data_IF_861797117167
#
_entry.id   IF_861797117167
#
_cell.length_a   1.000
_cell.length_b   1.000
_cell.length_c   1.000
_cell.angle_alpha   90.00
_cell.angle_beta   90.00
_cell.angle_gamma   90.00
#
_symmetry.space_group_name_H-M   'P 1'
#
loop_
_entity.id
_entity.type
_entity.pdbx_description
1 polymer ?
#
# COMPACT_ATOMS: atom_id res chain seq x y z
N UNK A 1 -29.20 -14.59 -15.17
CA UNK A 1 -28.07 -14.14 -15.55
C UNK A 1 -27.10 -13.57 -14.74
N UNK A 2 -26.91 -14.64 -13.58
CA UNK A 2 -25.79 -14.23 -12.15
C UNK A 2 -24.34 -14.04 -13.48
N UNK A 3 -24.37 -12.56 -13.22
CA UNK A 3 -23.28 -11.86 -13.50
C UNK A 3 -21.53 -12.46 -12.33
N UNK A 4 -20.91 -12.88 -13.06
CA UNK A 4 -19.87 -13.54 -12.62
C UNK A 4 -19.11 -12.16 -12.31
N UNK A 5 -18.63 -12.28 -11.02
CA UNK A 5 -17.70 -11.04 -10.21
C UNK A 5 -16.31 -11.98 -10.11
N UNK A 6 -15.73 -11.26 -10.74
CA UNK A 6 -14.25 -12.04 -10.96
C UNK A 6 -13.63 -11.63 -9.47
N UNK A 7 -13.20 -13.11 -9.38
CA UNK A 7 -12.70 -12.74 -7.99
C UNK A 7 -11.28 -12.20 -8.25
N UNK A 8 -10.74 -10.90 -7.35
CA UNK A 8 -9.38 -10.61 -7.17
C UNK A 8 -8.63 -11.81 -7.34
N UNK A 9 -7.59 -11.84 -7.91
CA UNK A 9 -6.55 -12.67 -7.72
C UNK A 9 -5.68 -11.91 -7.20
N UNK A 10 -5.73 -12.67 -5.88
CA UNK A 10 -4.87 -12.38 -4.43
C UNK A 10 -4.36 -13.42 -3.99
N UNK A 11 -3.71 -14.68 -4.25
CA UNK A 11 -3.32 -15.54 -3.59
C UNK A 11 -3.15 -15.29 -1.65
N UNK A 12 -3.94 -15.41 -0.67
CA UNK A 12 -4.55 -14.70 0.41
C UNK A 12 -2.65 -15.61 1.11
N UNK A 13 -2.32 -14.48 2.29
CA UNK A 13 -1.08 -14.90 2.98
C UNK A 13 -1.75 -15.83 3.95
N UNK A 14 -2.57 -16.87 3.69
CA UNK A 14 -2.43 -17.92 4.49
C UNK A 14 -1.72 -19.44 3.68
N UNK A 15 -1.50 -18.96 1.93
CA UNK A 15 -0.91 -19.99 1.42
C UNK A 15 0.72 -19.81 2.08
N UNK A 16 1.35 -18.74 1.77
CA UNK A 16 2.76 -18.73 2.21
C UNK A 16 2.74 -19.18 3.84
N UNK A 17 1.88 -18.74 4.71
CA UNK A 17 2.10 -19.16 6.23
C UNK A 17 1.70 -20.96 5.89
N UNK A 18 0.97 -21.50 5.44
CA UNK A 18 0.91 -23.05 4.99
C UNK A 18 2.05 -23.78 5.11
N UNK A 19 2.49 -23.23 4.22
CA UNK A 19 3.76 -23.80 3.15
C UNK A 19 5.03 -23.48 4.06
N UNK A 20 4.77 -22.62 4.93
CA UNK A 20 5.83 -22.19 5.90
C UNK A 20 5.57 -23.01 7.19
N UNK A 21 4.55 -23.51 7.56
CA UNK A 21 4.12 -24.59 8.29
C UNK A 21 4.63 -26.26 8.23
N UNK A 22 5.61 -26.39 6.87
CA UNK A 22 5.53 -27.33 6.34
C UNK A 22 7.13 -27.85 7.16
N UNK A 23 7.37 -28.95 7.62
CA UNK A 23 8.91 -29.05 8.49
C UNK A 23 9.88 -29.18 7.55
N UNK A 24 9.94 -29.02 6.01
CA UNK A 24 11.12 -28.83 5.02
C UNK A 24 11.38 -27.34 5.17
N UNK A 25 9.99 -26.46 5.74
CA UNK A 25 10.61 -25.22 5.50
C UNK A 25 11.20 -24.50 6.55
N UNK A 26 11.64 -25.21 8.13
CA UNK A 26 12.38 -25.13 9.45
C UNK A 26 13.24 -24.07 9.25
N UNK A 27 14.27 -24.62 7.83
CA UNK A 27 15.31 -23.59 8.08
C UNK A 27 15.02 -22.21 7.62
N UNK A 28 13.93 -21.47 6.66
CA UNK A 28 13.78 -20.46 5.76
C UNK A 28 12.97 -19.99 7.12
N UNK A 29 12.23 -20.62 7.89
CA UNK A 29 11.50 -19.80 9.43
C UNK A 29 12.43 -19.87 10.29
N UNK A 30 13.89 -20.25 10.24
CA UNK A 30 15.38 -20.09 11.12
C UNK A 30 15.90 -18.87 10.47
N UNK A 31 15.71 -19.02 9.74
CA UNK A 31 16.52 -17.24 8.44
C UNK A 31 15.77 -16.40 9.31
N UNK A 32 14.30 -16.55 8.81
CA UNK A 32 13.20 -15.04 8.94
C UNK A 32 13.00 -14.87 10.50
N UNK A 33 13.15 -15.68 11.82
CA UNK A 33 13.18 -15.09 13.16
C UNK A 33 14.74 -14.40 13.39
N UNK A 34 15.56 -15.30 12.76
CA UNK A 34 16.66 -14.76 12.99
C UNK A 34 17.01 -13.42 12.51
N UNK A 35 16.35 -13.21 11.57
CA UNK A 35 16.15 -11.44 10.72
C UNK A 35 16.04 -10.50 11.45
N UNK A 36 15.24 -11.29 12.08
CA UNK A 36 13.48 -10.27 13.02
C UNK A 36 14.25 -10.09 14.32
N UNK A 37 14.86 -10.53 15.02
CA UNK A 37 15.95 -10.50 16.43
C UNK A 37 16.93 -9.86 16.31
N UNK A 38 18.04 -10.74 14.97
CA UNK A 38 19.04 -9.14 14.75
C UNK A 38 18.64 -8.04 14.30
N UNK A 39 17.66 -7.73 13.71
CA UNK A 39 17.47 -6.35 13.22
C UNK A 39 16.83 -5.58 14.34
N UNK A 40 15.96 -6.29 15.46
CA UNK A 40 15.18 -5.37 16.75
C UNK A 40 16.23 -5.61 17.71
N UNK A 41 17.58 -5.95 17.91
CA UNK A 41 18.73 -5.80 18.42
C UNK A 41 19.51 -4.24 18.05
N UNK A 42 19.74 -4.21 16.80
CA UNK A 42 20.35 -3.08 16.49
C UNK A 42 20.13 -2.09 16.90
N UNK A 43 20.66 -1.06 16.91
CA UNK A 43 19.99 0.51 17.29
C UNK A 43 19.30 0.78 16.13
N UNK A 44 18.08 1.57 16.47
CA UNK A 44 17.22 2.10 15.13
C UNK A 44 17.96 3.22 14.25
N UNK A 45 18.11 2.79 13.08
CA UNK A 45 18.71 3.58 11.54
C UNK A 45 17.90 3.34 10.57
N UNK A 46 17.21 4.16 9.99
CA UNK A 46 15.90 3.78 9.04
C UNK A 46 16.60 3.56 7.69
N UNK A 47 17.94 4.00 7.52
CA UNK A 47 18.74 3.79 6.22
C UNK A 47 19.17 2.58 6.32
N UNK A 48 20.22 2.06 7.20
CA UNK A 48 20.36 0.46 7.05
C UNK A 48 19.59 -0.28 7.25
N UNK A 49 18.61 -0.14 8.16
CA UNK A 49 17.15 -1.22 8.39
C UNK A 49 16.45 -1.13 7.32
N UNK A 50 16.66 -0.29 6.01
CA UNK A 50 15.62 -0.47 5.09
C UNK A 50 16.50 -1.12 3.90
N UNK A 51 18.30 -0.90 3.74
CA UNK A 51 18.54 -1.55 3.38
C UNK A 51 19.10 -3.03 3.78
N UNK A 52 19.26 -3.27 4.88
CA UNK A 52 18.89 -4.65 5.55
C UNK A 52 17.85 -5.38 5.10
N UNK A 53 16.48 -4.81 5.06
CA UNK A 53 15.32 -5.53 4.47
C UNK A 53 15.15 -5.62 3.36
N UNK A 54 15.74 -5.43 2.65
CA UNK A 54 15.85 -5.58 0.89
C UNK A 54 16.91 -6.18 1.05
N UNK A 55 17.74 -6.12 1.26
CA UNK A 55 18.53 -7.50 0.64
C UNK A 55 18.13 -8.89 1.89
N UNK A 56 18.09 -8.65 2.53
CA UNK A 56 16.97 -9.98 3.49
C UNK A 56 15.85 -10.24 2.18
N UNK A 57 14.92 -9.66 1.36
CA UNK A 57 13.79 -9.76 0.66
C UNK A 57 14.41 -10.52 -0.38
N UNK A 58 15.46 -10.22 -1.39
CA UNK A 58 16.23 -10.78 -2.52
C UNK A 58 16.58 -11.92 -2.34
N UNK A 59 17.62 -11.93 -0.81
CA UNK A 59 18.16 -13.60 -0.56
C UNK A 59 16.71 -14.01 -0.28
N UNK A 60 16.12 -14.33 0.06
CA UNK A 60 14.78 -15.12 0.67
C UNK A 60 13.73 -15.21 -1.10
N UNK A 61 13.75 -14.54 -1.49
CA UNK A 61 12.88 -14.63 -3.34
C UNK A 61 13.95 -15.61 -3.92
N UNK A 62 15.47 -15.51 -3.74
CA UNK A 62 16.14 -16.20 -4.53
C UNK A 62 16.57 -18.12 -3.59
N UNK A 63 16.05 -17.95 -2.26
CA UNK A 63 15.85 -19.29 -1.68
C UNK A 63 14.71 -19.87 -1.80
N UNK A 64 13.49 -19.06 -2.24
CA UNK A 64 11.97 -19.51 -2.59
C UNK A 64 12.46 -20.44 -3.61
N UNK A 65 12.54 -19.63 -4.83
CA UNK A 65 12.84 -19.90 -6.43
C UNK A 65 13.30 -21.27 -6.09
N UNK A 66 14.87 -21.68 -5.24
CA UNK A 66 15.54 -22.53 -5.61
C UNK A 66 14.87 -23.94 -4.69
N UNK A 67 13.92 -23.36 -3.65
CA UNK A 67 13.49 -24.36 -2.55
C UNK A 67 12.44 -25.51 -3.28
N UNK A 68 12.74 -26.78 -2.82
CA UNK A 68 11.41 -27.82 -3.46
C UNK A 68 10.25 -27.42 -3.48
N UNK A 69 9.72 -26.76 -1.92
CA UNK A 69 8.82 -26.74 -1.89
C UNK A 69 7.78 -25.63 -2.86
N UNK A 70 8.37 -24.73 -3.52
CA UNK A 70 8.31 -24.08 -4.45
C UNK A 70 8.59 -24.74 -5.73
N UNK A 71 9.31 -25.62 -6.18
CA UNK A 71 9.25 -26.43 -7.37
C UNK A 71 8.07 -26.32 -7.88
N UNK A 72 8.24 -25.62 -9.34
CA UNK A 72 6.97 -26.06 -10.58
C UNK A 72 5.78 -24.58 -10.00
N UNK A 73 6.17 -23.89 -9.19
CA UNK A 73 5.97 -22.65 -9.06
C UNK A 73 5.28 -21.78 -10.52
N UNK A 74 4.56 -20.71 -10.31
CA UNK A 74 4.35 -19.92 -11.23
C UNK A 74 5.08 -18.80 -10.91
N UNK A 75 5.39 -17.81 -11.80
CA UNK A 75 5.94 -16.46 -11.19
C UNK A 75 5.11 -15.33 -10.40
N UNK A 76 3.78 -15.78 -10.46
CA UNK A 76 2.84 -15.12 -9.42
C UNK A 76 2.59 -15.31 -8.15
N UNK A 77 2.89 -16.82 -8.07
CA UNK A 77 3.02 -17.90 -6.82
C UNK A 77 4.35 -17.34 -6.02
N UNK A 78 5.59 -17.02 -6.54
CA UNK A 78 6.56 -16.74 -6.35
C UNK A 78 6.70 -15.49 -5.75
N UNK A 79 6.29 -14.40 -6.03
CA UNK A 79 5.89 -13.09 -5.76
C UNK A 79 5.06 -12.99 -4.62
N UNK A 80 3.87 -13.76 -4.79
CA UNK A 80 3.20 -14.04 -3.75
C UNK A 80 3.62 -14.04 -2.47
N UNK A 81 4.63 -15.43 -2.58
CA UNK A 81 5.31 -15.56 -1.14
C UNK A 81 6.14 -14.78 -1.21
N UNK A 82 7.01 -13.93 -1.98
CA UNK A 82 7.53 -12.48 -1.29
C UNK A 82 6.74 -11.58 -0.69
N UNK A 83 5.71 -11.32 -0.95
CA UNK A 83 4.77 -10.42 -0.01
C UNK A 83 4.08 -11.04 1.19
N UNK A 84 4.03 -12.11 1.09
CA UNK A 84 3.37 -12.71 2.38
C UNK A 84 4.66 -12.71 3.38
N UNK A 85 6.09 -13.31 3.25
CA UNK A 85 7.28 -12.86 3.67
C UNK A 85 7.18 -11.56 4.04
N UNK A 86 7.29 -10.43 3.10
CA UNK A 86 7.62 -9.05 3.54
C UNK A 86 6.32 -8.66 4.61
N UNK A 87 5.12 -9.17 4.60
CA UNK A 87 3.90 -8.92 5.40
C UNK A 87 3.95 -9.63 6.60
N UNK A 88 4.76 -10.52 6.75
CA UNK A 88 4.88 -11.44 8.05
C UNK A 88 5.74 -10.52 8.62
N UNK A 89 7.45 -10.37 8.27
CA UNK A 89 8.37 -9.49 9.00
C UNK A 89 7.84 -8.22 9.19
N UNK A 90 7.57 -7.22 8.18
CA UNK A 90 6.83 -6.19 8.67
C UNK A 90 6.33 -5.87 9.53
N UNK A 91 5.28 -7.08 9.86
CA UNK A 91 4.07 -6.80 11.08
C UNK A 91 5.08 -6.96 12.66
N UNK A 92 5.97 -7.61 12.19
CA UNK A 92 6.60 -8.05 13.76
C UNK A 92 7.38 -6.82 14.25
N UNK A 93 7.77 -6.23 12.78
CA UNK A 93 9.05 -5.17 12.86
C UNK A 93 8.60 -3.67 13.07
N UNK A 94 7.04 -3.49 12.66
CA UNK A 94 6.28 -2.41 12.62
C UNK A 94 6.43 -1.50 13.84
N UNK A 95 6.33 -1.43 15.01
CA UNK A 95 6.69 -0.37 16.02
C UNK A 95 7.91 -0.02 16.30
N UNK A 96 9.09 -0.67 15.30
CA UNK A 96 10.17 -0.33 15.31
C UNK A 96 10.86 0.51 14.33
N UNK A 97 9.82 0.15 12.80
CA UNK A 97 10.16 1.02 11.95
C UNK A 97 9.32 2.05 11.26
N UNK A 98 8.06 1.99 11.70
CA UNK A 98 7.08 3.11 11.17
C UNK A 98 7.20 4.12 12.32
N UNK A 99 7.10 5.43 11.87
CA UNK A 99 7.12 6.82 12.33
C UNK A 99 8.41 6.71 14.16
N UNK A 100 9.47 6.10 13.55
CA UNK A 100 10.38 5.48 14.76
C UNK A 100 10.83 6.75 15.47
N UNK A 101 11.18 7.97 14.75
CA UNK A 101 11.94 8.61 15.40
C UNK A 101 11.16 10.33 15.49
N UNK A 102 11.37 11.12 16.67
CA UNK A 102 10.28 12.11 16.98
C UNK A 102 10.18 13.08 15.90
N UNK A 103 11.10 13.47 14.74
CA UNK A 103 10.61 13.93 13.74
C UNK A 103 9.92 13.67 13.13
N UNK A 104 9.40 12.20 12.72
CA UNK A 104 8.69 11.65 11.75
C UNK A 104 7.09 11.90 12.77
N UNK A 105 6.80 11.69 14.02
CA UNK A 105 6.10 11.95 14.42
C UNK A 105 5.50 13.30 14.72
N UNK A 106 6.34 14.37 14.71
CA UNK A 106 6.14 15.79 14.85
C UNK A 106 5.97 16.71 13.48
N UNK A 107 6.41 16.28 11.81
CA UNK A 107 6.08 16.37 10.82
C UNK A 107 4.86 15.72 10.33
N UNK A 108 4.54 14.35 11.21
CA UNK A 108 3.15 13.63 11.06
C UNK A 108 1.59 14.47 11.41
N UNK A 109 2.09 15.28 12.84
CA UNK A 109 1.33 16.17 13.39
C UNK A 109 1.22 17.17 13.38
N UNK A 110 2.43 17.98 12.93
CA UNK A 110 1.98 19.48 12.07
C UNK A 110 1.39 19.24 10.13
N UNK A 111 1.88 18.19 9.51
CA UNK A 111 0.69 17.74 8.18
C UNK A 111 -0.93 17.67 8.40
N UNK A 112 -1.04 16.90 9.44
CA UNK A 112 -2.33 16.72 9.90
C UNK A 112 -2.97 17.91 10.57
N UNK A 113 -2.29 19.08 11.31
CA UNK A 113 -2.96 20.03 11.75
C UNK A 113 -3.32 21.01 10.34
N UNK A 114 -2.32 20.99 9.58
CA UNK A 114 -2.96 22.07 8.32
C UNK A 114 -3.95 21.52 7.66
N UNK A 115 -3.78 19.90 7.57
CA UNK A 115 -4.84 19.70 6.74
C UNK A 115 -6.31 19.86 7.31
N UNK A 116 -6.41 19.49 8.17
CA UNK A 116 -7.47 20.29 9.44
C UNK A 116 -7.68 21.23 9.07
N UNK A 117 -6.75 22.34 9.29
CA UNK A 117 -7.36 23.67 8.74
C UNK A 117 -7.60 24.06 7.21
N UNK A 118 -7.06 23.59 6.91
CA UNK A 118 -7.16 23.78 4.94
C UNK A 118 -8.17 23.15 5.03
N UNK A 119 -8.63 21.87 5.21
CA UNK A 119 -10.05 21.17 4.13
C UNK A 119 -11.62 21.50 4.83
N UNK A 120 -11.45 22.67 5.91
CA UNK A 120 -12.55 23.37 6.13
C UNK A 120 -13.19 24.02 5.26
N UNK A 121 -12.25 25.13 4.48
CA UNK A 121 -12.83 25.64 3.51
C UNK A 121 -11.94 25.39 1.87
N UNK A 122 -10.78 24.69 1.96
CA UNK A 122 -10.47 24.37 0.11
C UNK A 122 -11.89 23.85 0.09
N UNK A 123 -12.26 24.51 -1.58
CA UNK A 123 -12.78 24.60 -2.70
C UNK A 123 -12.15 23.71 -3.89
N UNK A 124 -13.22 22.76 -5.07
CA UNK A 124 -12.75 22.69 -6.10
C UNK A 124 -12.06 23.33 -6.81
N UNK A 125 -12.54 24.55 -6.97
CA UNK A 125 -12.44 25.49 -7.97
C UNK A 125 -10.67 25.96 -7.47
N UNK A 126 -10.48 26.57 -5.61
CA UNK A 126 -9.35 26.68 -5.70
C UNK A 126 -7.87 25.70 -6.11
N UNK A 127 -7.90 24.43 -6.41
CA UNK A 127 -7.18 23.90 -7.14
C UNK A 127 -7.46 23.52 -8.46
N UNK A 128 -8.40 24.41 -9.29
CA UNK A 128 -8.78 24.76 -10.63
C UNK A 128 -9.17 22.73 -11.18
N UNK A 129 -10.27 22.34 -10.37
CA UNK A 129 -10.79 21.07 -10.91
C UNK A 129 -11.80 22.04 -11.87
N UNK A 130 -12.11 21.79 -12.62
CA UNK A 130 -13.07 22.00 -13.72
C UNK A 130 -14.63 21.82 -13.39
N UNK A 131 -15.48 22.66 -13.46
CA UNK A 131 -16.58 21.86 -13.10
C UNK A 131 -17.43 20.61 -14.01
N UNK A 132 -16.90 20.67 -14.86
CA UNK A 132 -16.97 19.25 -15.47
C UNK A 132 -16.90 17.62 -14.40
N UNK A 133 -15.85 18.02 -13.85
CA UNK A 133 -14.76 16.79 -13.08
C UNK A 133 -15.54 16.76 -11.32
N UNK A 134 -16.26 17.89 -11.06
CA UNK A 134 -16.75 18.13 -10.13
C UNK A 134 -17.83 16.88 -9.45
N UNK A 135 -17.42 15.92 -8.92
CA UNK A 135 -18.28 14.92 -8.44
C UNK A 135 -18.06 14.50 -6.88
N UNK A 136 -17.77 15.36 -6.01
CA UNK A 136 -18.05 15.01 -4.38
C UNK A 136 -18.26 13.92 -3.79
N UNK A 137 -19.63 13.29 -4.32
CA UNK A 137 -20.23 12.32 -3.68
C UNK A 137 -19.50 11.19 -4.12
N UNK A 138 -18.64 11.05 -5.28
CA UNK A 138 -18.22 9.99 -5.74
C UNK A 138 -16.91 9.86 -5.57
N UNK A 139 -15.90 11.53 -4.75
CA UNK A 139 -14.72 11.19 -4.24
C UNK A 139 -14.81 10.69 -3.20
N UNK A 140 -15.57 10.51 -2.43
CA UNK A 140 -15.77 9.72 -0.82
C UNK A 140 -15.69 8.26 -1.12
N UNK A 141 -15.43 8.04 -2.53
CA UNK A 141 -15.18 6.24 -2.40
C UNK A 141 -13.46 6.15 -2.23
N UNK A 142 -12.79 7.58 -3.50
CA UNK A 142 -11.11 7.50 -3.02
C UNK A 142 -11.06 8.01 -1.84
N UNK A 143 -11.65 8.57 -1.25
CA UNK A 143 -11.65 9.19 0.52
C UNK A 143 -11.20 7.42 1.21
N UNK A 144 -12.57 7.25 0.82
CA UNK A 144 -12.45 5.49 1.95
C UNK A 144 -11.00 4.94 1.56
N UNK A 145 -10.94 4.62 -0.06
CA UNK A 145 -9.77 3.80 -0.48
C UNK A 145 -8.16 4.07 0.55
N UNK A 146 -8.24 5.41 0.24
CA UNK A 146 -7.23 6.07 1.42
C UNK A 146 -7.13 6.33 2.53
N UNK A 147 -8.31 6.20 3.22
CA UNK A 147 -8.56 5.99 4.91
C UNK A 147 -7.75 4.68 5.49
N UNK A 148 -7.86 3.58 4.30
CA UNK A 148 -7.64 2.20 4.71
C UNK A 148 -5.92 2.01 5.20
N UNK A 149 -5.75 2.86 4.47
CA UNK A 149 -3.70 2.73 4.55
C UNK A 149 -3.21 2.87 5.94
N UNK A 150 -3.96 3.30 6.95
CA UNK A 150 -3.80 3.19 8.81
C UNK A 150 -4.05 1.48 9.49
N UNK A 151 -5.28 1.05 8.16
CA UNK A 151 -5.52 -0.43 8.88
C UNK A 151 -4.44 -1.40 8.54
N UNK A 152 -3.59 -1.03 7.40
CA UNK A 152 -2.56 -2.05 6.77
C UNK A 152 -0.96 -1.48 7.59
N UNK A 153 -0.48 -2.74 7.91
CA UNK A 153 1.23 -2.30 7.70
C UNK A 153 2.26 -2.83 6.82
N UNK A 154 1.92 -3.92 5.81
CA UNK A 154 2.62 -4.08 5.23
C UNK A 154 2.86 -2.82 3.96
N UNK A 155 4.01 -2.55 3.64
CA UNK A 155 3.92 -1.49 2.84
C UNK A 155 3.49 -1.97 1.44
N UNK A 156 3.10 -2.77 0.97
CA UNK A 156 2.67 -3.37 -0.44
C UNK A 156 0.77 -2.90 -0.32
N UNK A 157 0.18 -3.49 1.34
CA UNK A 157 -1.14 -3.07 1.35
C UNK A 157 -1.42 -1.92 1.46
N UNK A 158 -0.47 -0.85 1.97
CA UNK A 158 -0.82 0.59 2.28
C UNK A 158 -0.35 1.11 0.42
N UNK A 159 0.14 0.63 -0.19
CA UNK A 159 0.29 1.05 -1.43
C UNK A 159 -0.83 0.67 -2.56
N UNK A 160 -1.05 -0.52 -2.17
CA UNK A 160 -3.00 -0.75 -2.60
C UNK A 160 -3.86 -0.16 -2.36
N UNK A 161 -3.88 0.71 -1.38
CA UNK A 161 -4.90 1.56 -0.77
C UNK A 161 -4.43 2.46 -1.26
N UNK A 162 -3.60 3.00 -1.81
CA UNK A 162 -2.94 4.41 -2.83
C UNK A 162 -3.34 4.26 -4.10
N UNK A 163 -3.06 3.22 -5.06
CA UNK A 163 -3.64 2.75 -6.25
C UNK A 163 -4.77 2.32 -6.52
N UNK A 164 -5.73 1.78 -5.39
CA UNK A 164 -7.40 2.14 -5.10
C UNK A 164 -8.01 2.91 -5.38
N UNK A 165 -6.94 4.07 -4.45
CA UNK A 165 -8.05 5.48 -4.18
C UNK A 165 -7.71 6.29 -5.98
N UNK A 166 -6.10 6.12 -6.55
CA UNK A 166 -6.02 6.32 -7.67
C UNK A 166 -6.83 6.01 -8.72
N UNK A 167 -7.05 4.94 -9.10
CA UNK A 167 -8.28 4.13 -9.71
C UNK A 167 -9.78 4.64 -9.81
N UNK A 168 -10.13 4.82 -8.66
CA UNK A 168 -11.20 5.66 -8.23
C UNK A 168 -11.10 6.69 -8.98
N UNK A 169 -10.63 7.47 -8.54
CA UNK A 169 -10.42 8.95 -9.11
C UNK A 169 -10.19 9.06 -10.76
N UNK A 170 -9.06 8.18 -11.01
CA UNK A 170 -9.59 8.10 -12.85
C UNK A 170 -10.34 7.73 -12.98
N UNK A 171 -11.37 6.74 -12.96
CA UNK A 171 -12.45 5.82 -13.38
C UNK A 171 -13.89 7.18 -13.24
N UNK A 172 -13.77 8.19 -12.34
CA UNK A 172 -14.52 9.07 -11.87
C UNK A 172 -14.57 9.84 -13.01
N UNK A 173 -13.05 10.30 -13.56
CA UNK A 173 -12.86 11.77 -14.38
C UNK A 173 -13.06 10.94 -15.67
N UNK A 174 -12.72 9.77 -15.77
CA UNK A 174 -13.05 9.58 -17.40
C UNK A 174 -14.46 9.31 -17.74
N UNK A 175 -15.44 9.04 -16.35
CA UNK A 175 -16.87 8.82 -16.99
C UNK A 175 -17.34 10.22 -17.07
N UNK A 176 -16.86 11.15 -16.68
CA UNK A 176 -17.12 12.80 -16.59
C UNK A 176 -16.55 12.90 -17.60
N UNK A 177 -15.35 12.93 -18.29
CA UNK A 177 -15.33 13.53 -19.83
C UNK A 177 -15.93 12.69 -20.48
N UNK A 178 -16.47 11.57 -20.52
CA UNK A 178 -17.45 10.99 -21.90
C UNK A 178 -18.65 11.61 -21.49
N UNK A 179 -19.28 11.64 -20.37
CA UNK A 179 -20.46 12.56 -20.32
C UNK A 179 -20.34 14.00 -20.96
N UNK A 180 -19.43 14.76 -20.99
CA UNK A 180 -19.56 16.35 -21.21
C UNK A 180 -18.69 16.20 -22.88
N UNK A 181 -18.04 15.15 -23.27
CA UNK A 181 -17.35 15.51 -24.41
C UNK A 181 -16.27 16.06 -24.31
N UNK A 182 -15.41 16.00 -23.26
CA UNK A 182 -14.24 16.33 -23.79
C UNK A 182 -13.34 15.73 -23.70
N UNK A 183 -11.84 15.50 -23.66
CA UNK A 183 -10.71 15.06 -23.94
C UNK A 183 -10.20 14.04 -22.55
N UNK A 184 -9.82 12.61 -22.80
CA UNK A 184 -9.57 12.13 -21.85
C UNK A 184 -8.98 12.62 -20.74
N UNK A 185 -8.98 12.41 -19.43
CA UNK A 185 -8.48 12.85 -17.99
C UNK A 185 -7.25 12.92 -18.35
N UNK A 186 -6.21 13.70 -18.18
CA UNK A 186 -4.65 13.22 -17.89
C UNK A 186 -3.92 13.89 -16.66
N UNK A 187 -2.79 14.48 -16.20
CA UNK A 187 -2.36 14.36 -15.22
C UNK A 187 -3.08 16.13 -14.34
N UNK A 188 -3.21 17.10 -15.29
CA UNK A 188 -4.17 18.06 -14.62
C UNK A 188 -5.29 18.57 -14.32
N UNK A 189 -5.89 16.89 -14.78
CA UNK A 189 -7.42 16.90 -14.00
C UNK A 189 -6.95 16.21 -13.00
N UNK A 190 -5.94 14.91 -13.14
CA UNK A 190 -5.77 13.93 -12.04
C UNK A 190 -5.12 14.43 -10.65
N UNK A 191 -3.96 15.05 -10.59
CA UNK A 191 -3.19 15.51 -9.49
C UNK A 191 -4.60 16.84 -8.81
N UNK A 192 -4.82 17.71 -9.49
CA UNK A 192 -5.98 18.70 -8.21
C UNK A 192 -6.81 17.84 -7.69
N UNK A 193 -7.27 16.16 -8.52
CA UNK A 193 -8.12 15.59 -7.54
C UNK A 193 -7.71 14.80 -6.73
N UNK A 194 -6.91 14.46 -6.70
CA UNK A 194 -5.61 13.35 -5.85
C UNK A 194 -5.36 14.49 -4.63
N UNK A 195 -5.06 15.72 -4.87
CA UNK A 195 -5.05 16.65 -3.82
C UNK A 195 -6.10 16.75 -2.73
N UNK A 196 -6.90 17.07 -3.87
CA UNK A 196 -8.69 17.39 -2.97
C UNK A 196 -9.22 16.25 -2.13
N UNK A 197 -9.02 15.45 -2.59
CA UNK A 197 -9.39 13.65 -2.13
C UNK A 197 -8.11 13.54 -0.40
N UNK A 198 -7.05 13.88 -0.74
CA UNK A 198 -6.35 13.67 0.29
C UNK A 198 -6.43 14.34 1.66
N UNK A 199 -6.87 16.02 0.94
CA UNK A 199 -6.60 16.96 2.18
C UNK A 199 -8.27 16.35 2.88
N UNK A 200 -9.75 16.01 2.34
CA UNK A 200 -10.46 15.75 2.87
C UNK A 200 -10.90 14.51 3.37
N UNK A 201 -9.60 13.82 3.36
CA UNK A 201 -9.98 12.61 3.97
C UNK A 201 -9.26 13.04 5.59
N UNK A 202 -10.57 12.16 6.75
CA UNK A 202 -10.55 11.80 7.81
C UNK A 202 -9.50 10.82 8.25
N UNK A 203 -8.38 11.28 8.53
CA UNK A 203 -7.65 10.06 9.23
C UNK A 203 -7.96 9.64 10.77
#
# INVERSE_FOLDING_TARGET
MEGNNADVSGSSPTHFLERMRHPSASDLVKSIKSFIVSLSNNPPDPEKDSAAFQEFLAKMEGAFRAHSLWAGCSEEELESAGEGLEKYVITKLFPRVFASHPEDVERDDELFEKMTLVQQFIRPEMLDIQPAFRNESSWLLAQKELQKINMCKAPREKLVCILNCCKVINNLLLNASITSNEHPPGADEFLPVLIYVTLKVRY
#
